data_IF_719011007048
#
_entry.id   IF_719011007048
#
_cell.length_a   1.000
_cell.length_b   1.000
_cell.length_c   1.000
_cell.angle_alpha   90.00
_cell.angle_beta   90.00
_cell.angle_gamma   90.00
#
_symmetry.space_group_name_H-M   'P 1'
#
loop_
_entity.id
_entity.type
_entity.pdbx_description
1 polymer ?
#
# COMPACT_ATOMS: atom_id res chain seq x y z
N UNK A 1 13.00 4.67 -1.83
CA UNK A 1 11.83 4.31 -1.85
C UNK A 1 11.71 2.82 -2.00
N UNK A 2 11.22 1.79 -1.28
CA UNK A 2 10.74 0.33 -1.31
C UNK A 2 9.77 0.13 -2.09
N UNK A 3 9.93 -1.35 -2.58
CA UNK A 3 8.94 -1.82 -3.56
C UNK A 3 7.76 -0.96 -3.26
N UNK A 4 7.46 -2.03 -2.01
CA UNK A 4 6.01 -1.16 -1.02
C UNK A 4 5.80 -0.01 -1.50
N UNK A 5 6.64 0.82 -1.03
CA UNK A 5 6.50 2.72 -1.43
C UNK A 5 5.70 3.12 -3.10
N UNK A 6 6.72 2.14 -3.81
CA UNK A 6 6.03 2.18 -5.65
C UNK A 6 4.62 1.57 -5.85
N UNK A 7 4.23 0.44 -5.35
CA UNK A 7 3.24 -0.01 -5.15
C UNK A 7 2.05 1.11 -5.41
N UNK A 8 2.51 1.90 -3.77
CA UNK A 8 1.19 2.78 -3.02
C UNK A 8 1.06 3.52 -3.67
N UNK A 9 2.65 4.45 -4.20
CA UNK A 9 2.22 5.45 -5.49
C UNK A 9 1.63 5.27 -6.63
N UNK A 10 1.91 4.32 -7.21
CA UNK A 10 1.23 3.95 -8.62
C UNK A 10 -0.42 4.12 -8.11
N UNK A 11 -1.06 3.35 -7.29
CA UNK A 11 -2.26 3.11 -6.92
C UNK A 11 -2.47 4.53 -6.38
N UNK A 12 -1.71 5.00 -5.49
CA UNK A 12 -2.61 6.37 -4.70
C UNK A 12 -2.55 7.93 -6.37
N UNK A 13 -1.97 7.52 -7.32
CA UNK A 13 -1.64 8.68 -7.99
C UNK A 13 -3.11 8.19 -9.30
N UNK A 14 -4.51 9.16 -8.70
CA UNK A 14 -5.75 8.78 -9.31
C UNK A 14 -6.70 9.09 -8.41
N UNK A 15 -6.34 9.05 -7.27
CA UNK A 15 -7.43 8.59 -5.93
C UNK A 15 -7.87 10.23 -5.15
N UNK A 16 -6.90 10.91 -5.73
CA UNK A 16 -6.98 12.53 -4.11
C UNK A 16 -5.99 11.73 -2.97
N UNK A 17 -4.84 11.96 -3.10
CA UNK A 17 -4.12 11.58 -1.83
C UNK A 17 -4.47 12.01 -0.31
N UNK A 18 -5.15 11.15 0.68
CA UNK A 18 -5.56 11.48 2.07
C UNK A 18 -4.24 12.22 3.14
N UNK A 19 -4.24 12.34 3.56
CA UNK A 19 -2.65 12.97 4.75
C UNK A 19 -2.03 11.68 4.91
N UNK A 20 -3.04 10.90 5.28
CA UNK A 20 -2.70 9.34 5.87
C UNK A 20 -2.01 8.34 4.42
N UNK A 21 -2.17 8.54 3.77
CA UNK A 21 -1.30 8.67 2.15
C UNK A 21 -0.44 8.65 2.39
N UNK A 22 0.07 9.93 2.27
CA UNK A 22 0.86 11.22 1.89
C UNK A 22 1.92 10.65 3.22
N UNK A 23 1.26 10.65 4.07
CA UNK A 23 2.32 9.77 5.46
C UNK A 23 3.24 8.47 5.09
N UNK A 24 2.44 7.56 4.89
CA UNK A 24 2.77 6.65 4.31
C UNK A 24 3.88 6.30 3.17
N UNK A 25 3.14 7.60 2.28
CA UNK A 25 4.55 7.43 0.85
C UNK A 25 5.71 8.04 1.11
N UNK A 26 5.59 9.16 2.44
CA UNK A 26 6.48 9.83 2.82
C UNK A 26 7.81 9.00 3.68
N UNK A 27 7.20 7.93 4.51
CA UNK A 27 7.83 6.97 5.23
C UNK A 27 8.56 6.07 4.43
N UNK A 28 8.22 5.71 3.15
CA UNK A 28 8.56 4.79 2.36
C UNK A 28 9.61 5.39 1.42
N UNK A 29 9.80 6.74 1.64
CA UNK A 29 11.32 7.11 0.97
C UNK A 29 12.25 7.22 1.73
N UNK A 30 12.09 7.28 3.01
CA UNK A 30 12.76 8.06 3.66
C UNK A 30 13.11 6.95 5.01
N UNK A 31 14.42 6.04 4.76
CA UNK A 31 14.79 5.11 5.34
C UNK A 31 15.41 5.67 7.24
N UNK A 32 15.27 6.45 7.22
CA UNK A 32 15.64 7.59 8.57
C UNK A 32 14.48 6.97 9.44
N UNK A 33 13.50 7.55 8.85
CA UNK A 33 11.90 7.46 9.27
C UNK A 33 11.64 5.96 9.16
N UNK A 34 11.87 4.61 9.19
CA UNK A 34 11.20 3.52 8.86
C UNK A 34 11.36 2.81 10.18
N UNK A 35 11.60 3.62 11.29
CA UNK A 35 11.65 3.58 12.99
C UNK A 35 10.32 3.94 13.17
N UNK A 36 9.58 4.61 12.82
CA UNK A 36 8.23 5.13 12.64
C UNK A 36 7.45 4.50 12.34
N UNK A 37 7.65 3.54 11.17
CA UNK A 37 6.07 2.99 10.76
C UNK A 37 4.80 2.36 11.46
N UNK A 38 5.17 2.31 12.86
CA UNK A 38 4.18 1.99 13.71
C UNK A 38 3.38 2.79 13.82
N UNK A 39 3.72 4.20 14.15
CA UNK A 39 2.93 5.65 14.18
C UNK A 39 2.05 5.84 12.84
N UNK A 40 2.36 5.45 11.91
CA UNK A 40 2.36 5.83 10.24
C UNK A 40 0.67 5.02 10.12
N UNK A 41 1.21 3.58 11.19
CA UNK A 41 0.27 2.23 10.94
C UNK A 41 -1.03 3.25 11.94
N UNK A 42 -0.77 3.11 12.61
CA UNK A 42 -1.79 3.38 13.77
C UNK A 42 -2.80 4.80 13.35
N UNK A 43 -2.04 6.20 12.56
CA UNK A 43 -2.63 6.74 11.89
C UNK A 43 -3.64 6.42 10.66
N UNK A 44 -2.93 5.87 9.62
CA UNK A 44 -3.76 5.17 8.58
C UNK A 44 -5.03 4.47 8.97
N UNK A 45 -5.23 4.14 10.55
CA UNK A 45 -5.80 3.01 11.00
C UNK A 45 -7.37 3.70 11.52
N UNK A 46 -6.78 4.43 11.69
CA UNK A 46 -7.70 5.69 12.33
C UNK A 46 -8.74 6.59 11.41
N UNK A 47 -8.14 6.82 10.13
CA UNK A 47 -8.49 7.46 8.69
C UNK A 47 -9.16 6.49 8.19
N UNK A 48 -8.77 5.23 8.17
CA UNK A 48 -9.45 4.27 7.57
C UNK A 48 -10.54 3.86 8.26
N UNK A 49 -10.71 3.81 9.84
CA UNK A 49 -11.90 3.54 10.70
C UNK A 49 -13.12 4.75 10.52
N UNK A 50 -12.62 6.10 10.28
CA UNK A 50 -13.10 7.34 9.62
C UNK A 50 -14.43 7.24 8.59
N UNK A 51 -13.59 6.23 7.39
CA UNK A 51 -14.32 6.18 6.17
C UNK A 51 -14.79 4.73 5.96
N UNK A 52 -15.33 3.79 6.64
CA UNK A 52 -15.86 2.83 6.85
C UNK A 52 -17.41 2.58 5.34
N UNK A 53 -17.07 4.05 5.06
CA UNK A 53 -18.83 4.42 4.20
C UNK A 53 -17.54 4.39 3.08
N UNK A 54 -16.69 4.18 2.78
CA UNK A 54 -15.97 4.41 1.47
C UNK A 54 -16.14 3.58 -0.03
N UNK A 55 -15.91 4.11 -0.58
CA UNK A 55 -15.46 3.12 -1.95
C UNK A 55 -14.54 2.38 -1.87
N UNK A 56 -15.15 0.52 -2.45
CA UNK A 56 -14.00 0.04 -2.34
C UNK A 56 -12.24 0.03 -2.26
N UNK A 57 -12.03 0.84 -3.52
CA UNK A 57 -10.81 2.04 -3.84
C UNK A 57 -10.28 1.93 -2.83
N UNK A 58 -10.91 3.30 -2.28
CA UNK A 58 -10.31 3.81 -1.13
C UNK A 58 -9.72 3.21 0.15
N UNK A 59 -10.63 1.67 0.41
CA UNK A 59 -10.26 0.93 1.07
C UNK A 59 -9.05 0.20 1.10
N UNK A 60 -9.16 -0.03 -0.18
CA UNK A 60 -7.71 -1.02 -0.56
C UNK A 60 -6.23 -0.01 -0.42
N UNK A 61 -6.59 1.18 -1.06
CA UNK A 61 -5.66 2.45 -0.47
C UNK A 61 -5.14 2.39 0.98
N UNK A 62 -6.11 2.49 2.08
CA UNK A 62 -5.68 2.76 3.32
C UNK A 62 -5.23 1.42 3.82
N UNK A 63 -5.33 0.45 3.29
CA UNK A 63 -4.90 -1.18 3.46
C UNK A 63 -3.00 -1.60 2.87
N UNK A 64 -3.08 -0.76 1.83
CA UNK A 64 -1.49 -0.79 0.94
C UNK A 64 -1.17 0.31 2.39
N UNK A 65 -1.31 1.13 2.27
CA UNK A 65 -0.72 2.07 3.37
C UNK A 65 -0.35 1.69 4.44
N UNK A 66 -1.18 0.73 5.11
CA UNK A 66 -1.15 0.04 6.22
C UNK A 66 0.21 -0.93 6.18
N UNK A 67 0.09 -1.38 4.88
CA UNK A 67 1.37 -2.53 4.58
C UNK A 67 2.74 -2.15 4.66
N UNK A 68 2.62 -0.98 3.90
CA UNK A 68 3.82 -0.10 4.00
C UNK A 68 4.07 0.48 4.69
N UNK A 69 3.78 0.71 6.25
CA UNK A 69 4.52 1.14 7.18
C UNK A 69 4.71 -0.36 7.87
N UNK A 70 4.02 -0.98 7.98
CA UNK A 70 4.59 -2.54 8.99
C UNK A 70 5.93 -3.27 8.01
N UNK A 71 5.96 -2.69 6.52
CA UNK A 71 7.25 -3.26 5.94
C UNK A 71 7.91 -2.20 6.26
N UNK A 72 8.07 -1.10 6.15
CA UNK A 72 9.21 -0.28 6.74
C UNK A 72 9.71 -0.02 8.20
N UNK A 73 8.68 -0.34 8.94
CA UNK A 73 8.74 -0.64 10.43
C UNK A 73 9.93 -2.01 10.73
N UNK A 74 9.11 -3.37 10.10
CA UNK A 74 10.08 -4.08 9.63
C UNK A 74 11.57 -4.14 9.48
N UNK A 75 11.96 -3.87 8.45
CA UNK A 75 12.75 -3.15 7.69
C UNK A 75 13.80 -2.70 8.57
N UNK A 76 13.50 -1.86 9.34
CA UNK A 76 14.04 -0.57 10.35
C UNK A 76 15.13 -0.94 11.32
N UNK A 77 14.73 -2.50 11.47
CA UNK A 77 16.02 -2.89 12.70
C UNK A 77 15.36 -4.46 13.45
N UNK A 78 16.31 -4.33 14.57
CA UNK A 78 15.99 -5.77 15.25
C UNK A 78 14.65 -5.54 15.95
N UNK A 79 14.08 -6.90 16.17
CA UNK A 79 12.94 -7.18 16.82
C UNK A 79 12.31 -6.50 17.25
N UNK A 80 10.98 -6.39 18.31
CA UNK A 80 9.93 -6.62 17.63
C UNK A 80 9.26 -6.28 16.35
N UNK A 81 8.96 -7.49 14.83
CA UNK A 81 8.41 -7.12 14.00
C UNK A 81 6.91 -7.13 14.34
N UNK A 82 6.50 -5.99 13.46
CA UNK A 82 4.89 -6.14 13.80
C UNK A 82 4.37 -7.32 13.10
N UNK A 83 4.50 -7.58 11.91
CA UNK A 83 3.59 -8.60 10.86
C UNK A 83 4.88 -9.16 9.58
N UNK A 84 5.29 -10.09 9.88
CA UNK A 84 6.37 -10.71 8.73
C UNK A 84 5.73 -11.00 7.42
N UNK A 85 4.37 -11.20 7.43
CA UNK A 85 3.58 -11.10 5.77
C UNK A 85 2.86 -9.86 5.04
N UNK A 86 3.36 -9.32 5.76
CA UNK A 86 3.08 -7.74 5.36
C UNK A 86 3.38 -7.25 3.94
N UNK A 87 4.16 -8.00 3.50
CA UNK A 87 5.36 -7.76 2.13
C UNK A 87 4.24 -8.63 0.63
N UNK A 88 3.62 -9.81 2.05
CA UNK A 88 3.11 -10.95 1.07
C UNK A 88 1.31 -10.13 0.31
N UNK A 89 1.00 -9.68 1.42
CA UNK A 89 -0.33 -8.74 0.99
C UNK A 89 -0.45 -7.62 -0.25
N UNK A 90 0.71 -7.47 -0.38
CA UNK A 90 0.87 -5.57 -1.21
C UNK A 90 0.47 -6.47 -2.79
N UNK A 91 1.03 -7.14 -3.48
CA UNK A 91 0.65 -8.13 -4.60
C UNK A 91 -0.42 -7.78 -5.11
N UNK A 92 -1.13 -8.98 -4.31
CA UNK A 92 -2.59 -9.54 -4.50
C UNK A 92 -3.61 -8.13 -4.25
N UNK A 93 -3.28 -7.81 -3.44
CA UNK A 93 -4.35 -6.15 -3.02
C UNK A 93 -4.20 -5.32 -4.17
N UNK A 94 -3.32 -5.03 -4.66
CA UNK A 94 -2.89 -3.85 -5.76
C UNK A 94 -3.37 -4.76 -6.94
N UNK A 95 -3.21 -5.88 -7.09
CA UNK A 95 -3.65 -6.41 -8.42
C UNK A 95 -5.72 -6.06 -8.57
N UNK A 96 -6.34 -7.12 -7.14
CA UNK A 96 -7.38 -6.16 -6.54
C UNK A 96 -8.05 -5.01 -7.27
N UNK A 97 -7.23 -3.84 -6.82
CA UNK A 97 -7.31 -2.16 -7.15
C UNK A 97 -7.21 -2.02 -8.33
N UNK A 98 -6.56 -2.40 -9.09
CA UNK A 98 -6.14 -2.73 -10.47
C UNK A 98 -7.40 -3.21 -11.58
N UNK A 99 -8.20 -4.17 -10.58
CA UNK A 99 -9.21 -4.74 -11.18
C UNK A 99 -10.74 -3.86 -11.52
N UNK A 100 -10.63 -3.35 -10.16
CA UNK A 100 -12.05 -2.52 -10.23
C UNK A 100 -11.16 -0.91 -10.70
N UNK A 101 -10.44 -0.90 -10.65
CA UNK A 101 -10.06 0.68 -11.23
C UNK A 101 -10.71 1.46 -12.43
N UNK A 102 -11.57 2.19 -12.75
CA UNK A 102 -11.63 2.59 -13.84
C UNK A 102 -10.42 3.42 -14.85
N UNK A 103 -9.73 4.13 -14.18
CA UNK A 103 -8.76 4.82 -14.99
C UNK A 103 -7.75 3.79 -15.35
N UNK A 104 -8.00 3.44 -16.86
CA UNK A 104 -6.53 2.79 -17.56
C UNK A 104 -5.10 3.09 -16.97
N UNK A 105 -4.95 4.62 -16.76
CA UNK A 105 -3.50 5.00 -16.50
C UNK A 105 -3.21 4.42 -14.98
N UNK A 106 -4.19 4.51 -13.88
CA UNK A 106 -4.00 4.08 -12.48
C UNK A 106 -3.74 2.45 -13.06
N UNK A 107 -4.45 1.84 -13.71
CA UNK A 107 -4.18 0.45 -13.73
C UNK A 107 -2.93 0.26 -14.23
N UNK A 108 -2.46 1.08 -15.34
CA UNK A 108 -0.94 0.87 -16.17
C UNK A 108 -0.10 1.12 -15.71
N UNK A 109 -0.21 1.89 -14.35
CA UNK A 109 1.12 2.19 -13.89
C UNK A 109 0.77 1.20 -12.16
N UNK A 110 -0.18 0.75 -11.69
CA UNK A 110 -0.41 -0.11 -10.81
C UNK A 110 0.58 -1.44 -11.47
N UNK A 111 0.27 -2.17 -12.75
CA UNK A 111 1.08 -3.20 -13.25
C UNK A 111 2.36 -3.20 -13.28
N UNK A 112 2.79 -2.05 -13.74
CA UNK A 112 4.36 -1.87 -13.72
C UNK A 112 4.71 -2.02 -12.66
N UNK A 113 4.50 -1.14 -11.52
CA UNK A 113 4.98 -1.50 -9.98
C UNK A 113 5.14 -2.83 -9.70
N UNK A 114 4.12 -3.22 -10.08
CA UNK A 114 4.08 -5.11 -9.62
C UNK A 114 5.24 -5.61 -10.54
N UNK A 115 5.60 -5.33 -11.59
CA UNK A 115 6.50 -5.80 -12.50
C UNK A 115 5.63 -7.09 -13.39
N UNK A 116 5.87 -7.84 -13.25
CA UNK A 116 4.70 -8.76 -13.86
C UNK A 116 3.83 -9.12 -13.53
N UNK A 117 2.70 -9.23 -14.60
CA UNK A 117 1.27 -9.85 -14.25
C UNK A 117 1.28 -11.13 -13.50
N UNK A 118 -0.25 -11.07 -12.56
CA UNK A 118 0.40 -12.66 -12.15
C UNK A 118 -0.39 -13.71 -13.15
N UNK A 119 0.05 -14.52 -13.34
CA UNK A 119 -0.15 -15.54 -14.26
C UNK A 119 -1.63 -15.69 -14.05
N UNK A 120 -2.91 -15.65 -14.90
CA UNK A 120 -3.84 -15.62 -14.96
C UNK A 120 -4.17 -16.61 -14.60
N UNK A 121 -5.28 -16.96 -13.74
CA UNK A 121 -5.54 -18.30 -13.14
C UNK A 121 -6.07 -19.50 -14.52
N UNK A 122 -5.12 -20.24 -14.20
CA UNK A 122 -5.38 -21.57 -15.08
C UNK A 122 -6.55 -22.23 -15.00
N UNK A 123 -7.46 -22.01 -15.97
CA UNK A 123 -8.92 -22.26 -16.24
C UNK A 123 -8.98 -24.00 -15.84
N UNK A 124 -9.45 -24.29 -15.04
CA UNK A 124 -9.90 -25.84 -14.87
C UNK A 124 -11.19 -26.43 -15.08
#
# INVERSE_FOLDING_TARGET
MTWAGRVLRAAADGHGRTPEIERALELAADRDRWSRGREVFELVRRGSAAEEQCAQEQRILFRLAELVGKVAHNEAGPPPFFDQHAGWQIGPLAWQLAIVEPDPAVRDRIADALGDRPPLPLDG
#
